data_IF_337632986365
#
_entry.id   IF_337632986365
#
_cell.length_a   1.000
_cell.length_b   1.000
_cell.length_c   1.000
_cell.angle_alpha   90.00
_cell.angle_beta   90.00
_cell.angle_gamma   90.00
#
_symmetry.space_group_name_H-M   'P 1'
#
loop_
_entity.id
_entity.type
_entity.pdbx_description
1 polymer ?
#
# COMPACT_ATOMS: atom_id res chain seq x y z
N UNK A 1 5.49 -34.08 -2.91
CA UNK A 1 6.67 -34.18 -2.97
C UNK A 1 7.02 -33.26 -2.40
N UNK A 2 8.47 -33.39 -1.72
CA UNK A 2 8.74 -32.67 -0.58
C UNK A 2 10.54 -33.12 -0.67
N UNK A 3 11.13 -31.92 -0.94
CA UNK A 3 12.81 -31.68 -0.41
C UNK A 3 12.72 -30.99 0.91
N UNK A 4 13.77 -31.61 1.56
CA UNK A 4 14.30 -30.96 2.61
C UNK A 4 13.25 -31.19 4.36
N UNK A 5 11.91 -31.52 3.80
CA UNK A 5 11.16 -31.41 5.09
C UNK A 5 10.19 -32.91 5.10
N UNK A 6 10.23 -33.52 6.19
CA UNK A 6 9.42 -34.25 6.26
C UNK A 6 7.79 -34.14 6.90
N UNK A 7 7.25 -32.69 7.38
CA UNK A 7 6.47 -32.18 7.21
C UNK A 7 6.01 -31.33 5.86
N UNK A 8 4.50 -31.83 5.51
CA UNK A 8 4.26 -31.41 4.22
C UNK A 8 3.51 -30.50 4.58
N UNK A 9 2.49 -30.56 5.56
CA UNK A 9 1.11 -29.99 6.02
C UNK A 9 0.54 -29.56 4.83
N UNK A 10 0.06 -30.86 4.45
CA UNK A 10 -0.83 -31.26 3.20
C UNK A 10 -0.41 -30.26 2.14
N UNK A 11 0.46 -29.58 1.45
CA UNK A 11 1.02 -29.26 0.95
C UNK A 11 1.45 -30.26 -0.65
N UNK A 12 0.69 -29.90 -1.57
CA UNK A 12 1.15 -31.35 -2.44
C UNK A 12 2.76 -30.75 -2.81
N UNK A 13 3.60 -29.50 -2.52
CA UNK A 13 4.87 -29.56 -2.85
C UNK A 13 4.98 -28.67 -1.42
N UNK A 14 6.70 -28.76 -0.45
CA UNK A 14 6.86 -28.79 0.73
C UNK A 14 8.10 -28.61 0.93
N UNK A 15 9.24 -27.67 0.73
CA UNK A 15 10.51 -27.33 0.79
C UNK A 15 10.84 -26.52 1.72
N UNK A 16 12.16 -26.91 2.39
CA UNK A 16 12.72 -26.49 3.09
C UNK A 16 14.32 -26.56 2.94
N UNK A 17 14.44 -24.79 2.19
CA UNK A 17 15.38 -24.53 1.62
C UNK A 17 15.22 -23.37 0.45
N UNK A 18 16.00 -23.21 -0.14
CA UNK A 18 15.60 -21.58 -0.97
C UNK A 18 15.57 -22.77 -2.13
N UNK A 19 14.95 -21.15 -3.26
CA UNK A 19 14.58 -21.54 -4.49
C UNK A 19 14.72 -20.67 -5.66
N UNK A 20 15.92 -20.86 -6.80
CA UNK A 20 16.04 -19.86 -7.74
C UNK A 20 15.34 -20.23 -8.77
N UNK A 21 14.36 -19.56 -9.65
CA UNK A 21 13.37 -19.50 -10.58
C UNK A 21 13.85 -18.75 -11.41
N UNK A 22 13.85 -18.87 -12.69
CA UNK A 22 13.79 -17.72 -14.07
C UNK A 22 12.16 -16.77 -13.85
N UNK A 23 11.34 -17.35 -13.78
CA UNK A 23 9.76 -17.13 -13.55
C UNK A 23 8.82 -18.21 -12.61
N UNK A 24 7.87 -17.86 -11.77
CA UNK A 24 7.32 -18.11 -11.10
C UNK A 24 5.44 -17.31 -11.25
N UNK A 25 4.70 -18.43 -11.97
CA UNK A 25 3.36 -17.91 -12.33
C UNK A 25 2.17 -18.25 -11.48
N UNK A 26 1.74 -17.15 -10.01
CA UNK A 26 1.22 -17.39 -8.92
C UNK A 26 -0.02 -17.10 -9.53
N UNK A 27 -1.25 -18.19 -9.49
CA UNK A 27 -2.73 -17.82 -9.73
C UNK A 27 -3.42 -18.20 -8.33
N UNK A 28 -3.87 -16.79 -8.12
CA UNK A 28 -4.31 -17.00 -6.75
C UNK A 28 -6.23 -16.90 -7.18
N UNK A 29 -6.68 -18.07 -6.51
CA UNK A 29 -8.30 -18.52 -6.58
C UNK A 29 -9.31 -16.89 -6.11
N UNK A 30 -8.31 -16.21 -4.99
CA UNK A 30 -8.70 -14.98 -5.03
C UNK A 30 -8.97 -13.75 -5.65
N UNK A 31 -9.86 -12.73 -5.37
CA UNK A 31 -10.11 -11.73 -5.72
C UNK A 31 -8.55 -10.68 -5.38
N UNK A 32 -8.03 -10.58 -6.62
CA UNK A 32 -6.89 -9.23 -7.19
C UNK A 32 -7.15 -7.99 -6.78
N UNK A 33 -6.87 -7.22 -5.93
CA UNK A 33 -7.55 -5.49 -5.45
C UNK A 33 -7.56 -4.84 -6.61
N UNK A 34 -8.03 -4.91 -7.80
CA UNK A 34 -9.07 -3.83 -8.67
C UNK A 34 -9.93 -3.39 -8.54
N UNK A 35 -10.41 -3.50 -7.00
CA UNK A 35 -11.85 -2.78 -6.32
C UNK A 35 -10.98 -1.40 -5.47
N UNK A 36 -9.95 -1.44 -5.45
CA UNK A 36 -9.60 0.20 -4.82
C UNK A 36 -9.99 1.05 -5.75
N UNK A 37 -9.84 1.19 -6.89
CA UNK A 37 -10.34 2.02 -7.78
C UNK A 37 -11.98 2.70 -8.34
N UNK A 38 -12.93 1.65 -6.97
CA UNK A 38 -14.22 1.57 -7.28
C UNK A 38 -14.87 2.78 -6.10
N UNK A 39 -16.25 3.42 -7.52
CA UNK A 39 -16.75 4.34 -5.65
C UNK A 39 -17.27 3.76 -4.99
N UNK A 40 -17.37 2.53 -4.04
CA UNK A 40 -17.67 2.34 -3.23
C UNK A 40 -16.30 2.08 -2.53
N UNK A 41 -15.02 2.30 -3.19
CA UNK A 41 -14.06 1.81 -1.89
C UNK A 41 -13.87 3.33 -0.87
N UNK A 42 -14.07 2.41 0.40
CA UNK A 42 -13.74 3.14 1.46
C UNK A 42 -11.88 3.53 1.62
N UNK A 43 -11.35 4.49 0.87
CA UNK A 43 -9.92 4.91 1.02
C UNK A 43 -9.88 5.27 2.64
N UNK A 44 -9.07 4.74 3.55
CA UNK A 44 -8.64 4.60 4.79
C UNK A 44 -8.22 6.08 4.78
N UNK A 45 -8.32 7.26 5.75
CA UNK A 45 -7.85 8.42 5.99
C UNK A 45 -6.26 8.12 6.37
N UNK A 46 -5.13 9.28 5.81
CA UNK A 46 -3.61 9.32 6.62
C UNK A 46 -3.67 9.26 8.00
N UNK A 47 -4.52 10.04 8.64
CA UNK A 47 -4.20 10.11 10.12
C UNK A 47 -4.82 8.49 10.45
N UNK A 48 -5.59 8.14 10.12
CA UNK A 48 -5.89 6.65 10.62
C UNK A 48 -5.08 5.62 10.46
N UNK A 49 -4.46 5.69 8.93
CA UNK A 49 -3.21 4.71 8.89
C UNK A 49 -2.19 4.74 10.05
N UNK A 50 -1.99 6.10 10.32
CA UNK A 50 -0.61 7.15 11.13
C UNK A 50 -1.20 6.65 12.58
N UNK A 51 -2.48 6.58 13.02
CA UNK A 51 -2.64 6.28 14.27
C UNK A 51 -2.21 4.66 14.54
N UNK A 52 -2.96 3.81 13.23
CA UNK A 52 -2.49 2.38 13.32
C UNK A 52 -0.78 2.05 13.10
N UNK A 53 -0.25 2.42 12.92
CA UNK A 53 1.39 2.45 12.64
C UNK A 53 2.14 2.79 14.07
N UNK A 54 1.73 3.74 14.67
CA UNK A 54 1.73 4.36 15.56
C UNK A 54 1.30 3.40 16.81
N UNK A 55 0.42 2.41 17.08
CA UNK A 55 -0.11 1.30 17.99
C UNK A 55 0.94 -0.04 17.53
N UNK A 56 0.47 -0.31 16.21
CA UNK A 56 0.78 -1.68 15.62
C UNK A 56 2.06 -1.77 15.33
N UNK A 57 2.64 -0.81 14.67
CA UNK A 57 4.13 -0.86 13.89
C UNK A 57 4.32 -1.37 12.32
N UNK A 58 2.95 -1.43 12.12
CA UNK A 58 3.26 -2.17 10.86
C UNK A 58 1.56 -1.19 9.87
N UNK A 59 1.35 -1.52 8.69
CA UNK A 59 0.63 -1.17 7.89
C UNK A 59 -0.73 -2.17 8.24
N UNK A 60 -1.94 -1.28 8.04
CA UNK A 60 -3.24 -2.33 7.92
C UNK A 60 -3.46 -2.87 6.95
N UNK A 61 -3.42 -4.01 7.51
CA UNK A 61 -3.73 -5.21 6.56
C UNK A 61 -2.27 -5.90 6.01
N UNK A 62 -1.30 -5.43 6.65
CA UNK A 62 0.05 -6.13 5.94
C UNK A 62 0.09 -7.03 7.29
N UNK A 63 0.80 -8.72 7.29
CA UNK A 63 0.83 -9.04 8.85
C UNK A 63 2.23 -8.33 9.39
N UNK A 64 1.94 -8.65 10.49
CA UNK A 64 3.01 -8.03 11.79
C UNK A 64 4.18 -9.02 11.58
N UNK A 65 5.64 -8.59 11.83
CA UNK A 65 6.69 -9.62 12.00
C UNK A 65 6.67 -11.03 12.69
N UNK A 66 5.68 -10.78 14.07
CA UNK A 66 5.39 -11.83 15.05
C UNK A 66 4.51 -13.01 13.84
N UNK A 67 3.46 -12.63 13.29
CA UNK A 67 2.88 -13.05 12.09
C UNK A 67 3.70 -13.83 10.99
N UNK A 68 4.17 -13.02 10.58
CA UNK A 68 5.57 -13.56 9.84
C UNK A 68 6.07 -14.93 10.05
N UNK A 69 7.08 -14.88 10.90
CA UNK A 69 7.62 -15.88 11.94
C UNK A 69 6.46 -16.88 12.11
N UNK A 70 5.63 -16.98 13.08
CA UNK A 70 4.99 -17.68 13.11
C UNK A 70 4.33 -18.58 11.73
N UNK A 71 3.58 -18.00 11.16
CA UNK A 71 2.63 -18.10 10.23
C UNK A 71 3.74 -18.44 8.47
N UNK A 72 4.49 -17.76 8.24
CA UNK A 72 5.32 -17.88 7.07
C UNK A 72 4.44 -16.17 5.90
N UNK A 73 4.76 -16.47 4.52
CA UNK A 73 3.91 -15.28 4.07
C UNK A 73 3.82 -15.98 2.81
N UNK A 74 1.94 -16.02 2.54
CA UNK A 74 1.34 -16.52 1.13
C UNK A 74 1.86 -15.28 0.44
N UNK A 75 2.86 -15.74 -0.66
CA UNK A 75 3.67 -14.29 -1.70
C UNK A 75 2.78 -14.36 -2.46
N UNK A 76 1.80 -14.78 -3.20
CA UNK A 76 0.49 -14.26 -3.62
C UNK A 76 -0.41 -13.36 -3.46
N UNK A 77 -0.67 -13.61 -2.12
CA UNK A 77 -1.74 -12.47 -1.36
C UNK A 77 -0.82 -11.54 -0.63
N UNK A 78 0.38 -11.64 -0.34
CA UNK A 78 0.95 -10.58 -0.20
C UNK A 78 1.69 -9.55 -1.13
N UNK A 79 1.63 -9.86 -2.26
CA UNK A 79 2.01 -9.20 -3.85
C UNK A 79 0.40 -8.84 -4.18
N UNK A 80 -0.58 -9.24 -3.53
CA UNK A 80 -2.42 -8.27 -4.08
C UNK A 80 -2.19 -7.39 -2.73
N UNK A 81 -2.11 -7.85 -1.36
CA UNK A 81 -2.20 -6.47 -0.47
C UNK A 81 -1.34 -5.64 -0.70
N UNK A 82 0.33 -6.02 -1.42
CA UNK A 82 0.92 -4.44 -1.55
C UNK A 82 0.38 -3.48 -2.93
N UNK A 83 -0.43 -4.31 -3.98
CA UNK A 83 -0.45 -3.73 -5.16
C UNK A 83 -1.82 -2.53 -4.45
N UNK A 84 -2.45 -3.61 -3.44
CA UNK A 84 -3.59 -2.38 -2.88
C UNK A 84 -2.82 -1.36 -2.09
N UNK A 85 -1.85 -1.54 -1.63
CA UNK A 85 -1.55 -0.16 -0.78
C UNK A 85 -0.62 1.12 -1.70
N UNK A 86 -0.26 -0.13 -2.61
CA UNK A 86 0.43 1.17 -4.32
C UNK A 86 -0.90 1.81 -4.41
N UNK A 87 -2.05 1.20 -4.53
CA UNK A 87 -2.85 2.20 -5.38
C UNK A 87 -3.89 2.77 -4.15
N UNK A 88 -3.90 2.44 -3.04
CA UNK A 88 -4.55 3.53 -2.11
C UNK A 88 -3.35 4.53 -2.03
N UNK A 89 -1.78 4.74 -1.84
CA UNK A 89 -0.82 5.52 -1.88
C UNK A 89 -1.26 6.51 -3.21
N UNK A 90 -1.24 6.18 -3.87
CA UNK A 90 -1.37 6.54 -5.66
C UNK A 90 -2.53 7.72 -5.39
N UNK A 91 -3.77 7.31 -4.73
CA UNK A 91 -5.25 7.95 -4.69
C UNK A 91 -4.74 9.18 -3.75
N UNK A 92 -3.82 8.92 -2.57
CA UNK A 92 -3.64 10.15 -1.50
C UNK A 92 -2.37 10.78 -2.44
N UNK A 93 -1.47 10.82 -2.83
CA UNK A 93 -1.16 11.41 -3.62
C UNK A 93 -1.83 12.38 -5.07
N UNK A 94 -2.47 11.75 -5.58
CA UNK A 94 -3.50 12.43 -6.55
C UNK A 94 -3.82 13.86 -5.51
N UNK A 95 -5.02 12.95 -4.27
CA UNK A 95 -5.53 14.16 -3.60
C UNK A 95 -4.48 15.24 -3.04
N UNK A 96 -3.18 14.69 -2.91
CA UNK A 96 -2.06 15.89 -2.30
C UNK A 96 -1.95 16.38 -3.73
N UNK A 97 -1.46 16.32 -4.45
CA UNK A 97 -1.09 17.10 -6.18
C UNK A 97 -2.15 18.31 -6.21
N UNK A 98 -3.54 17.90 -6.04
CA UNK A 98 -4.70 19.02 -6.29
C UNK A 98 -4.76 19.92 -5.18
N UNK A 99 -4.15 19.80 -3.61
CA UNK A 99 -4.70 20.47 -2.77
C UNK A 99 -2.90 21.31 -2.49
N UNK A 100 -2.27 20.72 -3.00
CA UNK A 100 -0.74 21.95 -3.58
C UNK A 100 -1.05 22.51 -4.89
N UNK A 101 -1.62 22.40 -5.86
CA UNK A 101 -2.10 23.38 -6.84
C UNK A 101 -3.33 24.39 -6.22
N UNK A 102 -3.89 24.11 -6.00
CA UNK A 102 -5.17 24.76 -5.05
C UNK A 102 -4.22 25.77 -4.08
N UNK A 103 -3.19 25.54 -3.52
CA UNK A 103 -2.08 26.51 -2.41
C UNK A 103 -1.40 26.80 -3.12
N UNK A 104 -1.20 26.63 -4.09
CA UNK A 104 -0.16 27.58 -4.83
C UNK A 104 -0.99 28.91 -5.80
N UNK A 105 -1.61 28.55 -6.12
CA UNK A 105 -2.97 29.55 -6.97
C UNK A 105 -3.31 30.28 -5.59
N UNK A 106 -3.58 30.03 -4.76
CA UNK A 106 -4.23 31.04 -3.16
C UNK A 106 -2.91 31.75 -2.88
N UNK A 107 -1.57 31.20 -2.98
CA UNK A 107 -0.59 32.19 -2.66
C UNK A 107 -0.17 33.02 -4.00
N UNK A 108 -0.11 32.92 -4.73
CA UNK A 108 -0.15 33.50 -5.86
C UNK A 108 -1.01 34.87 -6.30
N UNK A 109 -2.77 34.51 -6.05
CA UNK A 109 -3.44 35.59 -5.51
C UNK A 109 -3.36 36.16 -4.48
N UNK A 110 -2.75 35.78 -3.56
CA UNK A 110 -2.07 36.82 -2.19
C UNK A 110 -0.92 37.69 -2.87
N UNK A 111 -0.19 37.32 -3.54
CA UNK A 111 1.27 37.87 -3.86
C UNK A 111 0.82 38.69 -5.01
N UNK A 112 -0.02 38.89 -5.96
CA UNK A 112 -0.53 40.13 -6.66
C UNK A 112 -1.17 41.44 -5.76
N UNK A 113 -2.14 40.85 -4.59
CA UNK A 113 -2.99 41.67 -4.08
C UNK A 113 -1.84 42.73 -3.30
N UNK A 114 -0.69 41.72 -2.83
CA UNK A 114 0.25 42.02 -1.73
C UNK A 114 1.61 43.50 -2.76
N UNK A 115 1.68 42.78 -3.79
CA UNK A 115 2.08 43.89 -4.85
C UNK A 115 1.21 45.07 -5.17
N UNK A 116 -0.08 45.38 -5.45
CA UNK A 116 -0.91 46.19 -5.85
C UNK A 116 -1.02 46.84 -4.39
N UNK A 117 -1.00 46.68 -3.39
CA UNK A 117 -1.23 47.54 -2.18
C UNK A 117 0.27 48.28 -2.12
N UNK A 118 1.67 47.83 -2.29
CA UNK A 118 2.49 48.08 -1.90
C UNK A 118 2.94 49.20 -3.40
N UNK A 119 2.48 49.30 -4.31
CA UNK A 119 2.80 50.11 -5.19
C UNK A 119 1.50 51.78 -5.05
N UNK A 120 0.27 50.90 -4.01
CA UNK A 120 -0.31 52.00 -3.89
C UNK A 120 0.45 53.71 -2.97
N UNK A 121 1.20 52.94 -2.35
CA UNK A 121 2.43 53.77 -1.16
C UNK A 121 3.41 54.64 -1.64
#
# INVERSE_FOLDING_TARGET
MWVGTLDTRGYKLALAGNIVAEAVTVKLQGSWPDYVFTKSYQLPSLQKIEKHIKEKGYLPGIPSTKEVEAEGINLGEMNAKLLQKIEELTLHLIEQDKNQKALQEEVRGIKIELNHLKSKK
#
